data_IF_702586659277
#
_entry.id   IF_702586659277
#
_cell.length_a   1.000
_cell.length_b   1.000
_cell.length_c   1.000
_cell.angle_alpha   90.00
_cell.angle_beta   90.00
_cell.angle_gamma   90.00
#
_symmetry.space_group_name_H-M   'P 1'
#
loop_
_entity.id
_entity.type
_entity.pdbx_description
1 polymer ?
#
# COMPACT_ATOMS: atom_id res chain seq x y z
N UNK A 1 18.40 -10.96 -28.01
CA UNK A 1 17.21 -10.10 -29.40
C UNK A 1 15.72 -11.15 -29.17
N UNK A 2 15.67 -11.26 -28.46
CA UNK A 2 14.11 -12.23 -27.93
C UNK A 2 13.31 -11.92 -27.43
N UNK A 3 13.14 -10.48 -26.37
CA UNK A 3 12.01 -10.75 -25.41
C UNK A 3 11.08 -9.39 -25.80
N UNK A 4 11.94 -8.03 -25.96
CA UNK A 4 11.32 -7.12 -26.31
C UNK A 4 10.30 -7.38 -27.51
N UNK A 5 10.56 -8.00 -28.23
CA UNK A 5 9.61 -8.70 -29.66
C UNK A 5 8.74 -9.33 -28.74
N UNK A 6 8.75 -10.54 -28.08
CA UNK A 6 7.53 -10.98 -27.68
C UNK A 6 6.76 -10.13 -26.81
N UNK A 7 7.18 -9.13 -26.19
CA UNK A 7 6.42 -8.05 -25.43
C UNK A 7 5.07 -7.19 -25.74
N UNK A 8 5.97 -6.79 -27.48
CA UNK A 8 5.12 -5.84 -28.43
C UNK A 8 4.04 -7.18 -29.02
N UNK A 9 3.94 -8.44 -29.13
CA UNK A 9 3.50 -9.17 -29.52
C UNK A 9 2.01 -9.32 -28.51
N UNK A 10 2.50 -9.79 -27.74
CA UNK A 10 1.62 -9.99 -26.30
C UNK A 10 0.69 -8.84 -25.84
N UNK A 11 1.49 -7.68 -26.34
CA UNK A 11 0.71 -5.96 -25.83
C UNK A 11 -0.21 -5.78 -27.58
N UNK A 12 0.14 -6.11 -28.36
CA UNK A 12 -0.75 -5.87 -29.49
C UNK A 12 -1.99 -6.92 -29.52
N UNK A 13 -1.61 -8.08 -29.06
CA UNK A 13 -2.98 -9.16 -28.60
C UNK A 13 -3.75 -8.81 -27.66
N UNK A 14 -3.46 -8.35 -26.46
CA UNK A 14 -4.15 -7.90 -25.33
C UNK A 14 -5.03 -6.50 -25.81
N UNK A 15 -4.47 -5.68 -26.76
CA UNK A 15 -4.94 -4.84 -27.20
C UNK A 15 -6.20 -5.39 -28.00
N UNK A 16 -5.97 -6.05 -29.08
CA UNK A 16 -7.36 -7.14 -30.19
C UNK A 16 -8.00 -7.47 -29.32
N UNK A 17 -7.97 -7.98 -28.08
CA UNK A 17 -8.79 -8.40 -27.09
C UNK A 17 -9.89 -7.78 -26.53
N UNK A 18 -8.99 -6.18 -25.57
CA UNK A 18 -9.93 -5.31 -25.32
C UNK A 18 -10.77 -4.60 -26.22
N UNK A 19 -10.35 -4.07 -27.56
CA UNK A 19 -10.97 -3.76 -28.43
C UNK A 19 -12.05 -4.94 -29.04
N UNK A 20 -12.28 -5.79 -28.82
CA UNK A 20 -13.37 -6.68 -28.96
C UNK A 20 -14.71 -6.62 -27.92
N UNK A 21 -13.78 -6.96 -26.69
CA UNK A 21 -14.96 -6.80 -25.68
C UNK A 21 -15.55 -5.45 -25.55
N UNK A 22 -15.08 -4.33 -26.05
CA UNK A 22 -15.67 -2.94 -26.26
C UNK A 22 -16.69 -2.82 -27.37
N UNK A 23 -16.55 -3.82 -29.13
CA UNK A 23 -17.44 -3.73 -29.45
C UNK A 23 -18.78 -4.36 -29.13
N UNK A 24 -18.00 -5.73 -28.74
CA UNK A 24 -19.48 -6.66 -28.05
C UNK A 24 -20.11 -5.87 -26.72
N UNK A 25 -19.71 -5.07 -25.86
CA UNK A 25 -20.21 -3.97 -25.01
C UNK A 25 -21.10 -3.12 -26.02
N UNK A 26 -20.67 -2.58 -26.93
CA UNK A 26 -21.39 -1.43 -27.51
C UNK A 26 -22.62 -2.32 -28.65
N UNK A 27 -22.40 -2.91 -28.50
CA UNK A 27 -23.56 -3.76 -29.45
C UNK A 27 -24.75 -4.43 -28.47
N UNK A 28 -24.62 -4.53 -27.23
CA UNK A 28 -25.62 -5.30 -26.39
C UNK A 28 -26.07 -4.02 -25.84
N UNK A 29 -25.79 -2.92 -26.33
CA UNK A 29 -26.79 -2.35 -25.62
C UNK A 29 -27.80 -1.45 -26.66
N UNK A 30 -27.71 -1.61 -27.55
CA UNK A 30 -28.67 -1.69 -28.62
C UNK A 30 -30.31 -2.27 -28.88
N UNK A 31 -29.76 -3.77 -28.25
CA UNK A 31 -31.40 -4.44 -28.42
C UNK A 31 -31.56 -4.45 -26.85
N UNK A 32 -32.59 -3.61 -26.37
CA UNK A 32 -32.91 -3.65 -25.44
C UNK A 32 -34.04 -4.90 -24.80
N UNK A 33 -33.78 -4.89 -23.62
CA UNK A 33 -35.17 -5.49 -22.87
C UNK A 33 -34.80 -5.38 -21.20
N UNK A 34 -35.04 -4.10 -20.21
CA UNK A 34 -35.28 -3.97 -19.38
C UNK A 34 -36.69 -3.11 -19.02
N UNK A 35 -37.57 -3.49 -18.85
CA UNK A 35 -38.95 -2.94 -18.64
C UNK A 35 -39.12 -1.76 -17.55
N UNK A 36 -39.50 -1.00 -17.86
CA UNK A 36 -39.39 0.76 -17.35
C UNK A 36 -41.13 0.45 -16.56
N UNK A 37 -41.04 0.21 -15.46
CA UNK A 37 -42.76 0.11 -14.79
C UNK A 37 -43.33 1.96 -14.85
N UNK A 38 -44.48 2.34 -15.47
CA UNK A 38 -45.31 3.20 -15.98
C UNK A 38 -45.64 3.88 -14.31
N UNK A 39 -45.71 4.93 -13.90
CA UNK A 39 -46.11 5.65 -13.36
C UNK A 39 -46.99 7.08 -13.88
N UNK A 40 -48.34 6.91 -13.68
CA UNK A 40 -48.94 7.63 -14.51
C UNK A 40 -49.58 8.90 -13.43
N UNK A 41 -48.37 9.91 -13.40
CA UNK A 41 -49.12 11.29 -13.17
C UNK A 41 -48.39 12.31 -13.09
N UNK A 42 -48.30 13.26 -14.04
CA UNK A 42 -47.12 14.10 -14.40
C UNK A 42 -47.78 15.10 -15.07
N UNK A 43 -48.69 16.69 -14.75
CA UNK A 43 -48.93 17.77 -16.01
C UNK A 43 -47.83 18.38 -16.35
N UNK A 44 -48.12 18.79 -18.50
CA UNK A 44 -47.43 19.25 -18.98
C UNK A 44 -46.85 21.00 -18.93
N UNK A 45 -45.77 20.63 -17.99
CA UNK A 45 -45.29 22.10 -18.45
C UNK A 45 -43.54 21.90 -18.94
N UNK A 46 -42.70 20.82 -19.93
CA UNK A 46 -42.07 20.80 -20.14
C UNK A 46 -41.74 21.57 -21.86
N UNK A 47 -40.80 22.92 -21.80
CA UNK A 47 -40.29 23.34 -23.47
C UNK A 47 -39.57 24.43 -22.49
N UNK A 48 -38.36 24.40 -22.13
CA UNK A 48 -36.96 25.64 -22.52
C UNK A 48 -36.59 25.54 -21.25
N UNK A 49 -35.81 24.85 -20.64
CA UNK A 49 -34.76 24.93 -19.55
C UNK A 49 -34.16 23.50 -19.56
N UNK A 50 -33.52 22.97 -20.07
CA UNK A 50 -32.54 21.50 -19.61
C UNK A 50 -31.25 21.67 -20.14
N UNK A 51 -30.83 22.94 -20.99
CA UNK A 51 -29.56 23.34 -21.63
C UNK A 51 -28.68 24.19 -20.98
N UNK A 52 -29.35 25.06 -20.06
CA UNK A 52 -28.72 26.18 -18.76
C UNK A 52 -27.85 25.04 -17.84
N UNK A 53 -28.22 23.47 -17.58
CA UNK A 53 -28.19 23.48 -16.21
C UNK A 53 -26.66 22.21 -16.41
N UNK A 54 -26.29 22.12 -17.06
CA UNK A 54 -25.31 21.18 -17.76
C UNK A 54 -24.20 21.66 -17.87
N UNK A 55 -23.99 23.13 -18.19
CA UNK A 55 -22.93 24.24 -18.73
C UNK A 55 -22.76 24.55 -17.56
N UNK A 56 -23.40 24.94 -16.58
CA UNK A 56 -22.85 25.77 -15.10
C UNK A 56 -22.28 24.62 -14.32
N UNK A 57 -22.86 23.61 -14.17
CA UNK A 57 -22.12 22.75 -13.15
C UNK A 57 -20.43 22.39 -13.43
N UNK A 58 -20.36 22.64 -14.78
CA UNK A 58 -18.68 22.17 -15.32
C UNK A 58 -18.07 23.30 -14.99
N UNK A 59 -18.28 24.49 -14.95
CA UNK A 59 -17.58 25.51 -14.84
C UNK A 59 -17.22 26.34 -13.24
N UNK A 60 -17.96 26.23 -12.16
CA UNK A 60 -18.23 25.91 -11.09
C UNK A 60 -17.58 24.81 -10.48
N UNK A 61 -17.30 23.63 -10.31
CA UNK A 61 -16.44 23.08 -10.31
C UNK A 61 -14.62 22.95 -10.69
N UNK A 62 -14.44 23.78 -11.35
CA UNK A 62 -13.07 24.40 -12.06
C UNK A 62 -12.77 25.40 -11.15
N UNK A 63 -13.43 25.91 -10.20
CA UNK A 63 -12.15 26.89 -8.87
C UNK A 63 -11.77 26.32 -7.96
N UNK A 64 -11.65 24.73 -7.69
CA UNK A 64 -11.38 24.26 -6.38
C UNK A 64 -10.65 23.11 -6.87
N UNK A 65 -9.85 23.66 -7.92
CA UNK A 65 -8.65 22.81 -8.20
C UNK A 65 -6.83 23.64 -7.90
N UNK A 66 -6.75 24.11 -6.57
CA UNK A 66 -6.05 24.45 -5.88
C UNK A 66 -4.35 23.22 -6.58
N UNK A 67 -4.23 23.63 -7.36
CA UNK A 67 -3.10 22.88 -7.66
C UNK A 67 -1.93 23.07 -6.81
N UNK A 68 -1.71 22.13 -5.86
CA UNK A 68 -0.82 21.80 -5.04
C UNK A 68 0.15 21.36 -5.70
N UNK A 69 1.07 21.49 -6.07
CA UNK A 69 2.76 21.34 -6.82
C UNK A 69 2.79 20.05 -6.58
N UNK A 70 2.26 19.35 -7.54
CA UNK A 70 2.60 17.65 -8.17
C UNK A 70 3.88 17.19 -7.92
N UNK A 71 4.31 17.20 -6.70
CA UNK A 71 5.54 16.06 -6.49
C UNK A 71 5.13 14.60 -6.05
N UNK A 72 5.09 14.05 -7.03
CA UNK A 72 4.98 12.72 -7.01
C UNK A 72 5.01 12.04 -6.06
N UNK A 73 3.59 11.88 -5.43
CA UNK A 73 3.71 11.26 -3.92
C UNK A 73 4.36 9.79 -3.93
N UNK A 74 5.73 9.97 -3.17
CA UNK A 74 6.57 8.93 -2.81
C UNK A 74 6.04 8.60 -1.69
N UNK A 75 5.63 6.49 -1.95
CA UNK A 75 5.85 5.56 -0.59
C UNK A 75 6.60 6.29 0.43
N UNK A 76 7.52 6.48 0.18
CA UNK A 76 8.86 6.89 1.48
C UNK A 76 8.09 7.99 2.21
N UNK A 77 7.72 9.22 1.62
CA UNK A 77 7.40 10.40 2.08
C UNK A 77 5.87 10.23 2.87
N UNK A 78 5.41 9.29 2.25
CA UNK A 78 3.69 9.28 3.27
C UNK A 78 4.21 8.06 4.57
N UNK A 79 4.88 7.19 4.06
CA UNK A 79 5.86 6.47 5.41
C UNK A 79 6.46 7.54 6.51
N UNK A 80 7.27 8.66 6.17
CA UNK A 80 7.59 9.21 6.88
C UNK A 80 7.04 10.22 7.55
N UNK A 81 5.73 10.77 6.72
CA UNK A 81 4.74 11.67 7.71
C UNK A 81 3.93 11.04 8.69
N UNK A 82 3.65 9.46 8.18
CA UNK A 82 2.81 8.62 8.49
C UNK A 82 3.54 8.31 10.60
N UNK A 83 4.79 8.03 10.44
CA UNK A 83 5.81 8.06 11.26
C UNK A 83 5.72 8.96 12.72
N UNK A 84 5.88 10.46 11.86
CA UNK A 84 5.58 11.55 12.60
C UNK A 84 4.35 11.87 13.28
N UNK A 85 3.49 11.63 12.53
CA UNK A 85 2.34 12.14 13.20
C UNK A 85 1.66 10.29 13.87
N UNK A 86 2.54 9.62 13.55
CA UNK A 86 2.21 8.01 15.08
C UNK A 86 3.13 8.23 16.53
N UNK A 87 3.98 9.08 16.50
CA UNK A 87 4.23 9.71 17.80
C UNK A 87 3.70 10.95 18.10
N UNK A 88 3.10 11.63 16.86
CA UNK A 88 1.88 12.47 18.16
C UNK A 88 0.43 12.31 18.78
N UNK A 89 0.06 11.45 17.87
CA UNK A 89 -1.39 10.96 18.03
C UNK A 89 -1.55 9.59 18.32
N UNK A 90 -0.52 8.58 18.42
CA UNK A 90 -0.43 7.01 18.72
C UNK A 90 -1.28 6.20 17.80
N UNK A 91 -1.34 5.08 17.67
CA UNK A 91 -1.62 4.43 16.56
C UNK A 91 -3.46 4.26 16.34
N UNK A 92 -4.01 4.92 17.79
CA UNK A 92 -5.52 4.96 17.39
C UNK A 92 -6.16 6.16 16.88
N UNK A 93 -5.05 7.45 17.15
CA UNK A 93 -5.27 8.48 16.24
C UNK A 93 -5.00 8.58 14.64
N UNK A 94 -4.11 7.76 14.83
CA UNK A 94 -3.19 7.82 12.89
C UNK A 94 -4.40 6.87 12.56
N UNK A 95 -5.18 7.89 11.34
CA UNK A 95 -5.77 7.69 10.36
C UNK A 95 -5.37 8.74 9.00
N UNK A 96 -5.92 7.84 7.53
CA UNK A 96 -5.47 7.84 6.58
C UNK A 96 -6.49 9.57 6.40
N UNK A 97 -7.54 9.83 7.17
CA UNK A 97 -7.46 11.18 6.79
C UNK A 97 -6.79 12.24 7.33
N UNK A 98 -6.49 12.01 8.27
CA UNK A 98 -5.06 12.77 9.16
C UNK A 98 -4.03 12.89 8.46
N UNK A 99 -3.31 12.24 7.89
CA UNK A 99 -2.33 11.48 7.22
C UNK A 99 -2.62 12.70 5.48
N UNK A 100 -3.73 12.75 4.97
CA UNK A 100 -4.09 13.20 4.31
C UNK A 100 -3.89 14.94 4.25
N UNK A 101 -4.61 15.67 5.43
CA UNK A 101 -4.42 16.62 6.04
C UNK A 101 -3.41 17.20 5.97
N UNK A 102 -2.31 15.91 6.87
CA UNK A 102 -0.59 16.43 7.51
C UNK A 102 0.19 16.59 5.83
N UNK A 103 -0.45 16.01 4.67
CA UNK A 103 0.43 15.77 3.74
C UNK A 103 -0.15 16.98 2.65
N UNK A 104 -1.44 17.73 2.53
CA UNK A 104 -1.91 18.88 1.99
C UNK A 104 -2.60 17.77 0.59
N UNK A 105 -3.00 16.79 0.92
CA UNK A 105 -3.73 15.84 -0.44
C UNK A 105 -4.61 15.16 -0.17
N UNK A 106 -5.60 14.69 -1.61
CA UNK A 106 -6.76 14.54 -1.08
C UNK A 106 -6.76 13.24 -0.74
N UNK A 107 -7.50 12.53 -0.24
CA UNK A 107 -7.43 10.81 0.68
C UNK A 107 -7.35 9.71 -0.94
N UNK A 108 -8.39 10.06 -1.97
CA UNK A 108 -8.23 9.38 -3.05
C UNK A 108 -6.38 8.96 -3.01
N UNK A 109 -6.08 10.04 -3.69
CA UNK A 109 -3.86 9.78 -3.28
C UNK A 109 -3.51 8.57 -2.89
N UNK A 110 -3.52 8.85 -1.81
CA UNK A 110 -3.29 8.05 -0.04
C UNK A 110 -3.33 6.45 -1.00
N UNK A 111 -4.87 5.97 -1.46
CA UNK A 111 -5.28 5.03 -1.34
C UNK A 111 -4.85 3.86 -2.82
N UNK A 112 -4.07 4.95 -3.88
CA UNK A 112 -3.37 4.38 -4.81
C UNK A 112 -2.03 4.03 -4.52
N UNK A 113 -1.18 4.34 -2.94
CA UNK A 113 -0.24 3.41 -2.54
C UNK A 113 -0.84 2.67 -1.11
N UNK A 114 -1.91 2.84 -0.42
CA UNK A 114 -2.27 1.78 0.77
C UNK A 114 -3.52 1.79 0.94
N UNK A 115 -3.63 0.75 0.21
CA UNK A 115 -5.74 -0.12 0.25
C UNK A 115 -6.23 0.46 1.59
N UNK A 116 -5.64 0.06 2.14
CA UNK A 116 -6.33 0.01 3.58
C UNK A 116 -5.42 0.44 5.06
N UNK A 117 -5.92 0.73 5.94
CA UNK A 117 -5.07 1.48 7.45
C UNK A 117 -4.56 0.01 7.99
N UNK A 118 -4.64 -1.05 7.43
CA UNK A 118 -3.89 -2.40 7.69
C UNK A 118 -2.47 -2.68 6.74
N UNK A 119 -2.84 -2.02 5.62
CA UNK A 119 -1.38 -2.23 4.56
C UNK A 119 -0.57 -1.07 4.86
N UNK A 120 -1.22 0.28 5.09
CA UNK A 120 -0.22 1.43 5.77
C UNK A 120 0.53 0.56 7.19
N UNK A 121 0.01 0.26 8.04
CA UNK A 121 0.27 -0.41 9.52
C UNK A 121 1.70 -1.00 9.11
N UNK A 122 1.06 -2.16 8.18
CA UNK A 122 2.19 -3.18 7.85
C UNK A 122 3.74 -2.05 7.12
N UNK A 123 3.48 -1.31 6.21
CA UNK A 123 4.53 -0.39 6.36
C UNK A 123 5.24 0.35 6.98
N UNK A 124 4.34 0.96 7.88
CA UNK A 124 5.16 1.51 9.32
C UNK A 124 6.06 0.42 9.96
N UNK A 125 5.56 -0.62 10.40
CA UNK A 125 6.80 -2.05 11.00
C UNK A 125 7.52 -1.75 10.38
N UNK A 126 7.73 -2.16 8.70
CA UNK A 126 8.87 -2.78 7.58
C UNK A 126 10.29 -1.30 7.98
N UNK A 127 9.41 -0.30 7.92
CA UNK A 127 9.91 1.35 8.10
C UNK A 127 10.70 1.02 9.68
N UNK A 128 9.78 0.98 9.92
CA UNK A 128 10.78 0.80 11.98
C UNK A 128 11.96 -0.07 11.75
N UNK A 129 11.80 -1.04 11.66
CA UNK A 129 12.79 -2.28 11.34
C UNK A 129 13.91 -1.48 10.43
N UNK A 130 13.58 -1.43 9.55
CA UNK A 130 14.75 -0.74 8.30
C UNK A 130 15.44 0.48 8.70
N UNK A 131 14.80 1.52 9.90
CA UNK A 131 15.93 2.37 10.28
C UNK A 131 16.44 2.17 11.46
N UNK A 132 16.32 1.59 12.60
CA UNK A 132 16.30 0.80 13.52
C UNK A 132 16.92 -0.09 14.48
N UNK A 133 16.62 -1.26 13.27
CA UNK A 133 16.85 -2.76 13.67
C UNK A 133 18.29 -3.26 12.97
N UNK A 134 19.29 -2.85 13.22
CA UNK A 134 20.56 -2.33 12.72
C UNK A 134 21.77 -4.24 13.00
N UNK A 135 20.80 -4.66 13.57
CA UNK A 135 22.03 -6.54 14.06
C UNK A 135 20.65 -7.31 13.62
N UNK A 136 19.83 -7.06 12.26
CA UNK A 136 18.92 -8.53 12.03
C UNK A 136 19.78 -9.35 11.11
N UNK A 137 20.73 -9.42 10.57
CA UNK A 137 21.42 -10.37 9.99
C UNK A 137 22.91 -10.75 10.88
N UNK A 138 23.11 -12.33 11.14
CA UNK A 138 24.15 -12.64 11.96
C UNK A 138 25.87 -12.60 10.55
N UNK A 139 26.80 -12.49 11.63
CA UNK A 139 27.92 -12.24 10.45
C UNK A 139 28.48 -13.62 10.76
N UNK A 140 29.13 -14.26 9.82
CA UNK A 140 29.93 -15.37 9.49
C UNK A 140 30.64 -16.20 10.78
N UNK A 141 31.19 -14.69 11.96
CA UNK A 141 31.87 -15.95 12.89
C UNK A 141 31.47 -15.42 14.34
N UNK A 142 30.09 -14.68 13.86
CA UNK A 142 29.53 -14.55 15.50
C UNK A 142 28.28 -15.79 15.92
N UNK A 143 29.13 -15.79 17.31
CA UNK A 143 28.49 -16.93 18.26
C UNK A 143 27.11 -16.68 18.36
N UNK A 144 26.50 -17.78 18.38
CA UNK A 144 24.74 -18.03 17.97
C UNK A 144 23.99 -17.06 18.72
N UNK A 145 24.51 -17.66 20.12
CA UNK A 145 24.05 -16.61 21.67
C UNK A 145 24.17 -15.45 21.60
N UNK A 146 25.40 -14.54 21.87
CA UNK A 146 25.66 -13.41 21.56
C UNK A 146 25.07 -12.70 20.29
N UNK A 147 25.10 -13.29 18.89
CA UNK A 147 23.99 -12.48 17.85
C UNK A 147 22.30 -12.59 18.49
N UNK A 148 21.57 -13.51 18.73
CA UNK A 148 20.37 -13.54 19.54
C UNK A 148 20.52 -12.30 20.26
N UNK A 149 21.03 -12.48 21.33
CA UNK A 149 21.09 -11.22 22.74
C UNK A 149 20.79 -9.78 21.84
N UNK A 150 22.04 -9.49 20.75
CA UNK A 150 22.24 -8.38 19.73
C UNK A 150 20.93 -7.91 19.27
N UNK A 151 20.53 -9.50 18.89
CA UNK A 151 19.62 -8.82 17.51
C UNK A 151 18.39 -8.67 18.04
N UNK A 152 17.99 -9.50 19.47
CA UNK A 152 16.65 -9.10 20.83
C UNK A 152 16.95 -7.05 21.36
N UNK A 153 18.32 -6.80 21.30
CA UNK A 153 18.33 -5.51 21.68
C UNK A 153 18.37 -4.34 20.52
N UNK A 154 18.56 -4.98 19.41
CA UNK A 154 18.31 -3.64 18.47
C UNK A 154 17.01 -3.86 18.26
N UNK A 155 16.08 -4.87 17.86
CA UNK A 155 15.02 -5.08 18.07
C UNK A 155 13.92 -4.65 18.78
N UNK A 156 14.43 -4.81 19.99
CA UNK A 156 14.12 -3.94 20.98
C UNK A 156 13.85 -2.71 20.99
N UNK A 157 15.05 -1.93 20.51
CA UNK A 157 15.13 -0.55 20.42
C UNK A 157 14.52 0.44 19.04
N UNK A 158 14.54 -0.50 17.76
CA UNK A 158 13.83 -0.39 16.94
C UNK A 158 11.70 0.19 17.51
N UNK A 159 11.72 -1.28 17.90
CA UNK A 159 10.17 -0.82 18.61
C UNK A 159 9.54 0.24 19.33
N UNK A 160 10.61 0.38 20.22
CA UNK A 160 10.81 1.72 21.35
C UNK A 160 10.87 3.04 20.70
N UNK A 161 11.83 3.33 19.37
CA UNK A 161 11.74 4.40 19.09
C UNK A 161 10.71 5.14 18.70
N UNK A 162 9.14 4.27 18.10
CA UNK A 162 8.40 5.26 17.81
C UNK A 162 6.80 4.41 18.73
N UNK A 163 6.41 5.66 19.04
CA UNK A 163 5.21 5.93 20.01
C UNK A 163 4.01 4.08 19.28
N UNK A 164 3.67 3.30 20.53
CA UNK A 164 2.61 2.16 19.64
C UNK A 164 3.90 1.16 18.96
N UNK A 165 4.84 1.05 18.37
CA UNK A 165 5.58 0.89 17.79
C UNK A 165 5.76 -1.10 18.14
N UNK A 166 5.48 -1.25 19.15
CA UNK A 166 5.20 -3.04 19.42
C UNK A 166 4.04 -3.10 19.30
N UNK A 167 3.31 -2.17 19.33
CA UNK A 167 1.33 -2.85 19.05
C UNK A 167 1.61 -2.65 17.57
N UNK A 168 1.83 -1.60 16.89
CA UNK A 168 2.15 -2.10 15.36
C UNK A 168 2.78 -2.95 15.02
N UNK A 169 3.58 -3.51 15.41
CA UNK A 169 4.40 -4.68 14.80
C UNK A 169 4.07 -6.19 15.40
N UNK A 170 3.37 -6.15 16.57
CA UNK A 170 2.08 -7.53 16.96
C UNK A 170 1.13 -8.01 16.18
N UNK A 171 0.88 -7.08 15.29
CA UNK A 171 -0.44 -7.34 14.23
C UNK A 171 0.10 -7.26 12.96
N UNK A 172 1.44 -7.33 12.22
CA UNK A 172 1.98 -7.49 11.29
C UNK A 172 2.73 -8.62 10.75
N UNK A 173 2.41 -8.98 9.28
CA UNK A 173 3.13 -10.31 8.85
C UNK A 173 4.51 -9.58 8.32
N UNK A 174 5.15 -10.85 8.47
CA UNK A 174 6.38 -10.35 7.75
C UNK A 174 6.48 -10.30 6.29
N UNK A 175 7.03 -9.06 4.99
CA UNK A 175 7.09 -9.39 3.87
C UNK A 175 8.13 -10.17 3.29
N UNK A 176 7.98 -10.47 2.32
CA UNK A 176 9.35 -11.69 1.74
C UNK A 176 10.87 -11.12 2.12
N UNK A 177 11.50 -9.65 2.39
CA UNK A 177 12.53 -9.66 2.85
C UNK A 177 12.76 -10.05 4.01
N UNK A 178 12.41 -9.50 5.00
CA UNK A 178 12.07 -9.93 6.26
C UNK A 178 12.04 -11.45 6.17
N UNK A 179 11.00 -12.33 5.59
CA UNK A 179 11.63 -14.06 5.32
C UNK A 179 12.42 -14.24 5.42
N UNK A 180 13.79 -13.80 4.13
CA UNK A 180 14.80 -14.52 3.53
C UNK A 180 16.10 -14.03 5.36
N UNK A 181 15.25 -12.71 6.16
CA UNK A 181 16.65 -12.73 7.23
C UNK A 181 15.90 -13.76 8.13
N UNK A 182 14.55 -13.61 8.76
CA UNK A 182 14.50 -14.97 9.41
C UNK A 182 14.78 -15.81 9.10
N UNK A 183 14.73 -16.28 7.98
CA UNK A 183 15.54 -17.90 7.53
C UNK A 183 17.16 -17.89 7.79
N UNK A 184 17.62 -16.86 7.31
CA UNK A 184 19.08 -16.40 7.78
C UNK A 184 19.31 -16.74 9.36
N UNK A 185 18.94 -16.49 10.03
CA UNK A 185 18.65 -16.40 11.54
C UNK A 185 18.70 -17.64 11.87
N UNK A 186 17.44 -18.63 11.37
CA UNK A 186 17.23 -19.87 12.00
C UNK A 186 18.71 -21.21 11.19
N UNK A 187 18.78 -20.42 9.82
CA UNK A 187 19.97 -21.55 9.54
C UNK A 187 21.30 -21.07 10.31
N UNK A 188 21.59 -20.00 10.75
CA UNK A 188 22.81 -19.22 12.11
C UNK A 188 22.63 -20.04 12.87
N UNK A 189 21.33 -20.13 13.70
CA UNK A 189 21.05 -20.84 15.17
C UNK A 189 21.23 -22.40 14.59
N UNK A 190 20.70 -23.04 13.57
CA UNK A 190 20.79 -24.29 13.48
C UNK A 190 22.54 -24.98 13.78
N UNK A 191 23.17 -23.89 12.91
CA UNK A 191 24.51 -24.44 12.80
C UNK A 191 25.58 -24.08 13.99
N UNK A 192 25.05 -23.27 14.98
CA UNK A 192 25.79 -23.04 16.03
C UNK A 192 25.24 -23.76 17.56
N UNK A 193 23.46 -24.69 17.30
CA UNK A 193 22.96 -25.60 18.23
C UNK A 193 23.47 -26.54 17.84
N UNK A 194 23.00 -27.51 16.83
CA UNK A 194 23.15 -28.66 15.97
C UNK A 194 24.73 -29.64 16.17
N UNK A 195 25.40 -27.96 15.62
CA UNK A 195 26.89 -28.46 15.15
C UNK A 195 28.37 -28.52 16.67
N UNK A 196 27.43 -28.31 17.80
CA UNK A 196 28.14 -28.21 19.05
C UNK A 196 28.06 -29.41 19.82
N UNK A 197 26.77 -29.97 19.68
CA UNK A 197 26.45 -31.47 20.27
C UNK A 197 27.04 -33.04 19.60
N UNK A 198 26.91 -32.44 18.17
CA UNK A 198 28.26 -33.79 17.27
C UNK A 198 29.62 -33.90 18.48
N UNK A 199 30.63 -33.04 18.89
CA UNK A 199 31.45 -32.95 19.19
C UNK A 199 31.70 -32.94 20.65
N UNK A 200 30.83 -33.33 21.66
CA UNK A 200 30.95 -33.50 23.03
C UNK A 200 30.72 -35.19 22.81
N UNK A 201 30.57 -36.18 22.24
CA UNK A 201 30.58 -37.55 22.34
C UNK A 201 31.63 -38.19 22.23
N UNK A 202 32.60 -37.95 22.24
CA UNK A 202 33.88 -39.12 22.07
C UNK A 202 34.75 -38.79 23.42
#
# INVERSE_FOLDING_TARGET
MNQIAQEARQHRHNQADADSVERDSAQNYDQGSVGFHVWPDQPPLVRLNVILYHRCWWILCLSVIKVSSMTKLQPNTVIRAALDLLNEVGVDGLTTRKLAERLGVQQPALYWHFRNKRALLDALAEAMLAENHTHSVPRADDDWRSFLIGNARSFRQALLAYRDGARIHAGTRPGAPQMETADAQLRHRRGGVFGQDAAVTR
#
